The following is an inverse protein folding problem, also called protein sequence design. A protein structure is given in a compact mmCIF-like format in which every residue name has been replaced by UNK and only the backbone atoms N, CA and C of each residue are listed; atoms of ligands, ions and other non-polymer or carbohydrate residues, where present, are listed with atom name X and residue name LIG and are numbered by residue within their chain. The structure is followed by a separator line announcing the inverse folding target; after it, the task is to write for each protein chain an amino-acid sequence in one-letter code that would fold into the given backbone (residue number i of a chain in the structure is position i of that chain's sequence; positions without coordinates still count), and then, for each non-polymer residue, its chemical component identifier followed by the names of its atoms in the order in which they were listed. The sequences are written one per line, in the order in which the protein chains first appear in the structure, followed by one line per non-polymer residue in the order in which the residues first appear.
data_IF_614094814836
#
_entry.id   IF_614094814836
#
_cell.length_a   1.000
_cell.length_b   1.000
_cell.length_c   1.000
_cell.angle_alpha   90.00
_cell.angle_beta   90.00
_cell.angle_gamma   90.00
#
_symmetry.space_group_name_H-M   'P 1'
#
loop_
_entity.id
_entity.type
_entity.pdbx_description
1 polymer ?
#
# COMPACT_ATOMS: atom_id res chain seq x y z
N UNK A 1 -9.47 6.41 70.21
CA UNK A 1 -10.71 5.31 69.67
C UNK A 1 -10.91 6.33 68.08
N UNK A 2 -10.26 6.38 67.05
CA UNK A 2 -10.05 6.52 66.12
C UNK A 2 -11.09 5.45 65.08
N UNK A 3 -12.39 5.97 64.88
CA UNK A 3 -12.89 5.22 63.66
C UNK A 3 -12.40 5.26 62.10
N UNK A 4 -12.35 4.02 62.10
CA UNK A 4 -11.72 2.91 60.33
C UNK A 4 -12.80 3.50 59.42
N UNK A 5 -12.76 4.28 59.10
CA UNK A 5 -13.98 4.54 58.17
C UNK A 5 -13.70 3.18 56.90
N UNK A 6 -14.56 2.37 56.60
CA UNK A 6 -13.78 1.62 55.32
C UNK A 6 -14.78 2.38 54.15
N UNK A 7 -13.22 2.80 53.34
CA UNK A 7 -13.96 3.24 52.24
C UNK A 7 -14.34 1.90 50.91
N UNK A 8 -16.03 2.05 50.77
CA UNK A 8 -16.00 0.94 49.71
C UNK A 8 -15.20 1.45 48.73
N UNK A 9 -14.71 0.41 47.94
CA UNK A 9 -14.25 0.04 47.08
C UNK A 9 -15.06 0.30 45.72
N UNK A 10 -15.00 1.65 45.08
CA UNK A 10 -15.29 1.69 44.28
C UNK A 10 -15.18 1.01 42.63
N UNK A 11 -15.62 -0.15 42.59
CA UNK A 11 -15.62 -0.72 40.87
C UNK A 11 -15.90 -0.19 40.30
N UNK A 12 -15.06 0.20 39.14
CA UNK A 12 -15.17 0.68 38.42
C UNK A 12 -16.48 0.40 36.98
N UNK A 13 -17.55 0.94 37.14
CA UNK A 13 -18.90 0.33 36.33
C UNK A 13 -18.43 0.04 35.17
N UNK A 14 -17.83 -1.42 34.51
CA UNK A 14 -18.24 -1.62 33.30
C UNK A 14 -19.22 -1.19 32.69
N UNK A 15 -19.56 -0.48 31.47
CA UNK A 15 -21.24 -0.45 30.71
C UNK A 15 -21.29 -2.16 30.35
N UNK A 16 -22.39 -1.95 30.40
CA UNK A 16 -22.47 -3.62 29.62
C UNK A 16 -22.10 -3.31 28.14
N UNK A 17 -22.19 -4.62 27.39
CA UNK A 17 -21.91 -4.47 25.70
C UNK A 17 -23.22 -4.30 25.37
N UNK A 18 -23.58 -3.16 24.85
CA UNK A 18 -24.51 -2.79 23.63
C UNK A 18 -25.00 -3.94 22.38
N UNK A 19 -26.26 -3.80 22.86
CA UNK A 19 -27.10 -4.87 21.76
C UNK A 19 -26.59 -4.70 20.07
N UNK A 20 -26.36 -5.83 19.68
CA UNK A 20 -25.81 -6.22 18.70
C UNK A 20 -26.79 -4.88 17.36
N UNK A 21 -28.66 -5.37 17.79
CA UNK A 21 -29.24 -4.80 16.88
C UNK A 21 -28.87 -3.48 17.36
N UNK A 22 -29.59 -2.46 17.97
CA UNK A 22 -28.57 -1.36 18.87
C UNK A 22 -27.65 -0.83 17.87
N UNK A 23 -26.34 -1.52 17.93
CA UNK A 23 -25.31 -0.62 17.37
C UNK A 23 -25.24 -1.20 15.80
N UNK A 24 -25.72 -2.11 14.95
CA UNK A 24 -26.04 -2.06 13.84
C UNK A 24 -27.24 -1.05 13.11
N UNK A 25 -28.34 -0.54 14.35
CA UNK A 25 -29.25 0.53 14.00
C UNK A 25 -29.15 1.60 14.05
N UNK A 26 -27.53 1.96 14.61
CA UNK A 26 -26.91 3.30 14.82
C UNK A 26 -26.01 3.09 13.37
N UNK A 27 -25.00 2.59 13.13
CA UNK A 27 -24.16 2.03 12.29
C UNK A 27 -25.20 2.29 10.97
N UNK A 28 -26.52 1.76 10.61
CA UNK A 28 -26.61 2.25 9.50
C UNK A 28 -27.55 4.00 9.32
N UNK A 29 -28.06 3.80 10.48
CA UNK A 29 -28.60 5.51 10.83
C UNK A 29 -27.31 6.88 10.48
N UNK A 30 -26.11 6.02 11.17
CA UNK A 30 -24.34 7.41 11.20
C UNK A 30 -24.31 6.56 9.49
N UNK A 31 -24.46 5.87 8.95
CA UNK A 31 -24.44 5.45 7.29
C UNK A 31 -25.09 6.41 6.21
N UNK A 32 -26.90 6.54 6.74
CA UNK A 32 -27.66 6.91 5.64
C UNK A 32 -27.43 8.37 5.87
N UNK A 33 -26.38 9.11 7.31
CA UNK A 33 -26.65 10.26 7.86
C UNK A 33 -25.28 11.01 7.80
N UNK A 34 -24.29 10.95 6.71
CA UNK A 34 -23.17 11.52 7.32
C UNK A 34 -22.98 12.69 7.78
N UNK A 35 -21.87 13.26 8.87
CA UNK A 35 -22.14 14.39 9.26
C UNK A 35 -21.99 15.07 8.20
N UNK A 36 -21.95 16.47 7.93
CA UNK A 36 -22.44 17.75 7.43
C UNK A 36 -20.69 18.39 8.00
N UNK A 37 -20.01 18.20 7.51
CA UNK A 37 -18.04 18.46 7.85
C UNK A 37 -18.20 19.58 7.30
N UNK A 38 -18.06 20.78 7.84
CA UNK A 38 -17.67 22.08 7.18
C UNK A 38 -16.27 22.10 6.30
N UNK A 39 -15.75 22.43 5.77
CA UNK A 39 -14.22 23.00 5.09
C UNK A 39 -13.32 23.09 6.34
N UNK A 40 -13.38 23.98 6.30
CA UNK A 40 -12.83 24.26 8.66
C UNK A 40 -12.80 23.09 9.40
N UNK A 41 -14.00 22.33 9.65
CA UNK A 41 -13.73 21.21 10.37
C UNK A 41 -12.82 19.98 9.57
N UNK A 42 -13.04 19.93 8.32
CA UNK A 42 -12.37 19.09 7.11
C UNK A 42 -10.94 19.32 7.67
N UNK A 43 -10.34 20.38 7.78
CA UNK A 43 -8.89 21.00 7.87
C UNK A 43 -8.76 20.97 9.21
N UNK A 44 -9.49 20.45 10.10
CA UNK A 44 -8.80 20.55 11.70
C UNK A 44 -8.66 18.90 11.77
N UNK A 45 -8.91 18.19 10.83
CA UNK A 45 -9.10 16.78 11.27
C UNK A 45 -7.67 15.97 11.12
N UNK A 46 -7.44 15.11 12.36
CA UNK A 46 -6.06 14.35 12.13
C UNK A 46 -6.37 13.56 11.05
N UNK A 47 -4.97 13.03 9.86
CA UNK A 47 -4.83 12.58 8.93
C UNK A 47 -5.66 11.00 8.93
N UNK A 48 -5.53 10.79 10.35
CA UNK A 48 -6.15 9.33 10.81
C UNK A 48 -7.69 9.31 10.27
N UNK A 49 -7.97 10.35 10.99
CA UNK A 49 -9.63 10.52 11.13
C UNK A 49 -10.30 10.36 9.03
N UNK A 50 -9.31 11.56 8.39
CA UNK A 50 -9.80 11.54 7.23
C UNK A 50 -9.62 10.53 6.27
N UNK A 51 -8.99 9.39 6.98
CA UNK A 51 -8.16 8.22 6.10
C UNK A 51 -9.59 6.91 6.65
N UNK A 52 -10.00 7.08 7.78
CA UNK A 52 -10.95 6.15 8.09
C UNK A 52 -12.14 6.69 7.32
N UNK A 53 -12.74 8.38 7.13
CA UNK A 53 -13.72 8.65 6.45
C UNK A 53 -13.32 7.84 4.65
N UNK A 54 -12.62 8.93 4.56
CA UNK A 54 -12.33 8.13 2.87
C UNK A 54 -12.80 6.44 3.09
N UNK A 55 -11.65 5.72 3.66
CA UNK A 55 -12.35 4.38 3.38
C UNK A 55 -13.36 3.88 3.27
N UNK A 56 -14.54 4.80 4.23
CA UNK A 56 -16.09 4.53 4.24
C UNK A 56 -16.21 4.99 3.13
N UNK A 57 -15.86 6.41 2.49
CA UNK A 57 -17.21 6.65 1.27
C UNK A 57 -16.60 5.28 0.12
N UNK A 58 -15.48 4.87 0.19
CA UNK A 58 -15.42 4.04 -0.63
C UNK A 58 -16.16 2.50 -0.66
N UNK A 59 -16.01 2.39 0.53
CA UNK A 59 -16.84 0.78 0.81
C UNK A 59 -18.62 1.16 0.59
N UNK A 60 -18.52 2.47 0.91
CA UNK A 60 -20.12 2.67 0.57
C UNK A 60 -20.57 2.96 -1.06
N UNK A 61 -19.40 2.87 -1.92
CA UNK A 61 -18.90 3.55 -3.52
C UNK A 61 -19.36 4.79 -3.74
N UNK A 62 -19.20 5.44 -2.91
CA UNK A 62 -19.89 7.31 -3.06
C UNK A 62 -18.13 7.84 -3.22
N UNK A 63 -17.20 7.21 -4.01
CA UNK A 63 -16.26 7.55 -4.68
C UNK A 63 -15.58 9.64 -4.94
N UNK A 64 -16.93 10.25 -5.20
CA UNK A 64 -16.80 11.49 -5.35
C UNK A 64 -16.67 12.21 -3.80
N UNK A 65 -17.64 11.68 -2.89
CA UNK A 65 -17.34 11.86 -1.42
C UNK A 65 -16.22 11.76 -0.46
N UNK A 66 -15.65 10.75 -0.80
CA UNK A 66 -14.27 10.51 -0.52
C UNK A 66 -13.06 11.37 -1.08
N UNK A 67 -12.91 11.86 -2.27
CA UNK A 67 -12.16 12.45 -3.30
C UNK A 67 -12.55 14.15 -2.96
N UNK A 68 -13.96 14.51 -2.61
CA UNK A 68 -13.88 15.98 -1.79
C UNK A 68 -13.77 15.82 -0.36
N UNK A 69 -13.31 14.76 0.27
CA UNK A 69 -13.21 15.16 1.42
C UNK A 69 -11.30 14.86 1.71
N UNK A 70 -11.22 14.28 0.79
CA UNK A 70 -9.38 13.94 0.38
C UNK A 70 -9.28 15.88 0.23
N UNK A 71 -9.89 16.56 -1.00
CA UNK A 71 -9.75 17.66 -1.88
C UNK A 71 -9.40 18.59 -0.63
N UNK A 72 -10.72 18.83 0.30
CA UNK A 72 -11.12 19.75 1.12
C UNK A 72 -9.54 19.59 2.07
N UNK A 73 -9.50 18.19 3.05
CA UNK A 73 -8.45 17.96 3.53
C UNK A 73 -6.68 18.71 2.94
N UNK A 74 -6.74 17.81 2.43
CA UNK A 74 -5.40 18.65 1.01
C UNK A 74 -4.78 20.11 0.96
N UNK A 75 -6.42 20.82 0.73
CA UNK A 75 -6.29 22.01 0.12
C UNK A 75 -5.85 22.97 1.65
N UNK A 76 -6.12 22.58 3.18
CA UNK A 76 -5.50 22.94 3.82
C UNK A 76 -4.25 22.59 4.71
N UNK A 77 -3.36 21.80 3.97
CA UNK A 77 -2.06 21.22 4.13
C UNK A 77 -1.16 22.46 4.39
N UNK A 78 -0.02 22.87 5.26
CA UNK A 78 1.17 23.06 4.87
C UNK A 78 1.52 22.92 3.65
N UNK A 79 2.22 24.18 3.05
CA UNK A 79 3.07 23.97 1.31
C UNK A 79 4.28 22.80 1.81
N UNK A 80 4.90 22.67 3.07
CA UNK A 80 5.64 21.93 2.92
C UNK A 80 5.46 20.38 4.44
N UNK A 81 5.38 19.35 4.02
CA UNK A 81 5.12 18.01 4.63
C UNK A 81 6.55 17.65 5.42
N UNK A 82 6.18 17.55 6.73
CA UNK A 82 6.87 16.41 7.22
C UNK A 82 6.77 15.11 7.30
N UNK A 83 8.30 14.20 7.16
CA UNK A 83 8.00 12.73 6.58
C UNK A 83 7.08 12.00 7.10
N UNK A 84 6.33 12.20 8.67
CA UNK A 84 5.55 11.41 8.91
C UNK A 84 3.90 11.86 8.34
N UNK A 85 3.29 12.98 8.43
CA UNK A 85 2.69 13.93 7.73
C UNK A 85 2.75 13.26 5.92
N UNK A 86 3.66 13.75 5.49
CA UNK A 86 3.66 12.93 4.02
C UNK A 86 3.10 11.50 3.85
N UNK A 87 3.82 11.02 4.65
CA UNK A 87 2.95 9.27 4.41
C UNK A 87 1.88 9.31 4.67
N UNK A 88 1.21 9.73 6.01
CA UNK A 88 0.05 9.60 6.31
C UNK A 88 -1.00 10.22 5.42
N UNK A 89 -0.26 11.27 4.56
CA UNK A 89 -1.32 11.73 3.21
C UNK A 89 -1.42 11.16 2.05
N UNK A 90 0.06 10.08 1.68
CA UNK A 90 -0.18 9.43 1.14
C UNK A 90 -0.91 7.73 1.10
N UNK A 91 -1.05 7.61 2.15
CA UNK A 91 -2.23 6.49 2.89
C UNK A 91 -3.34 7.08 2.59
N UNK A 92 -3.60 7.91 2.53
CA UNK A 92 -4.87 8.71 1.82
C UNK A 92 -5.17 8.14 0.85
N UNK A 93 -4.15 8.80 -0.48
CA UNK A 93 -4.12 8.53 -1.70
C UNK A 93 -4.38 7.02 -1.97
N UNK A 94 -3.25 6.55 -1.29
CA UNK A 94 -3.87 5.07 -1.72
C UNK A 94 -4.94 4.23 -1.47
N UNK A 95 -6.08 4.79 -0.51
CA UNK A 95 -7.35 4.24 0.10
C UNK A 95 -7.97 4.69 -1.56
N UNK A 96 -7.72 5.53 -2.10
CA UNK A 96 -8.69 6.18 -3.48
C UNK A 96 -7.97 4.94 -4.61
N UNK A 97 -6.95 4.87 -4.36
CA UNK A 97 -6.69 3.68 -5.55
C UNK A 97 -7.26 2.43 -5.57
N UNK A 98 -7.70 2.17 -4.79
CA UNK A 98 -8.09 0.42 -4.91
C UNK A 98 -9.66 0.60 -5.83
N UNK A 99 -9.17 -0.16 -6.67
CA UNK A 99 -9.66 -0.16 -8.03
C UNK A 99 -11.31 -1.09 -7.18
N UNK A 100 -12.60 -0.61 -7.45
CA UNK A 100 -13.61 -1.45 -7.04
C UNK A 100 -13.84 -2.97 -8.27
N UNK A 101 -13.68 -2.42 -9.62
CA UNK A 101 -13.42 -3.75 -9.78
C UNK A 101 -12.31 -3.89 -10.84
N UNK A 102 -11.71 -4.87 -11.21
CA UNK A 102 -10.34 -5.20 -11.63
C UNK A 102 -10.14 -4.85 -13.59
N UNK A 103 -10.95 -4.16 -13.83
CA UNK A 103 -10.94 -3.70 -15.18
C UNK A 103 -10.22 -2.62 -16.00
N UNK A 104 -9.58 -2.53 -16.96
CA UNK A 104 -9.01 -1.75 -17.84
C UNK A 104 -9.01 -0.40 -17.59
N UNK A 105 -10.31 -0.17 -17.72
CA UNK A 105 -11.14 1.12 -17.09
C UNK A 105 -11.13 1.98 -15.59
N UNK A 106 -11.23 0.46 -14.87
CA UNK A 106 -10.65 1.08 -13.35
C UNK A 106 -9.48 1.16 -12.95
N UNK A 107 -8.46 0.69 -13.66
CA UNK A 107 -6.66 0.92 -14.16
C UNK A 107 -6.66 2.57 -14.47
N UNK A 108 -7.61 2.75 -15.75
CA UNK A 108 -7.48 4.19 -15.85
C UNK A 108 -7.86 4.98 -15.28
N UNK A 109 -9.24 4.99 -14.43
CA UNK A 109 -9.70 5.52 -13.30
C UNK A 109 -8.48 6.00 -12.18
N UNK A 110 -8.13 4.58 -12.02
CA UNK A 110 -7.47 4.75 -11.37
C UNK A 110 -5.89 5.86 -11.05
N UNK A 111 -5.37 5.78 -12.20
CA UNK A 111 -4.39 6.56 -12.75
C UNK A 111 -4.98 8.01 -12.83
N UNK A 112 -6.27 8.29 -13.58
CA UNK A 112 -6.82 10.01 -13.50
C UNK A 112 -6.62 10.31 -12.00
N UNK A 113 -7.53 9.49 -10.84
CA UNK A 113 -7.53 9.34 -9.56
C UNK A 113 -6.09 10.10 -9.28
N UNK A 114 -5.34 9.16 -9.38
CA UNK A 114 -3.67 9.76 -9.05
C UNK A 114 -3.45 10.71 -9.32
N UNK A 115 -2.88 11.27 -10.79
CA UNK A 115 -2.75 12.50 -11.19
C UNK A 115 -3.49 13.81 -10.60
N UNK A 116 -4.96 13.41 -10.21
CA UNK A 116 -5.13 14.54 -9.62
C UNK A 116 -4.95 14.67 -8.03
N UNK A 117 -5.03 13.87 -7.50
CA UNK A 117 -4.69 13.90 -5.89
C UNK A 117 -3.05 14.13 -5.69
N UNK A 118 -2.27 13.73 -6.83
CA UNK A 118 -0.66 14.28 -6.66
C UNK A 118 -0.79 15.88 -6.66
N UNK A 119 -1.81 17.11 -7.98
CA UNK A 119 -1.72 17.78 -7.71
C UNK A 119 -2.40 18.51 -7.11
N UNK A 120 -2.97 18.17 -6.40
CA UNK A 120 -3.56 18.85 -4.71
C UNK A 120 -2.14 19.02 -3.44
N UNK A 121 -1.03 18.47 -3.70
CA UNK A 121 -0.32 19.29 -2.72
C UNK A 121 1.75 18.47 -3.26
N UNK A 122 2.06 19.54 -3.44
CA UNK A 122 3.88 19.51 -5.00
C UNK A 122 4.51 18.28 -3.95
N UNK A 123 4.46 18.38 -2.34
CA UNK A 123 5.43 17.34 -1.37
C UNK A 123 4.71 15.48 -1.77
N UNK A 124 3.72 15.70 -2.48
CA UNK A 124 3.74 14.01 -2.99
C UNK A 124 3.91 13.08 -3.78
N UNK A 125 4.61 12.43 -3.66
CA UNK A 125 5.00 11.81 -4.52
C UNK A 125 4.61 9.81 -4.58
N UNK A 126 4.55 9.64 -5.76
CA UNK A 126 4.12 8.06 -5.61
C UNK A 126 5.69 7.04 -5.03
N UNK A 127 4.70 6.21 -4.51
CA UNK A 127 6.19 4.93 -3.71
C UNK A 127 5.52 3.47 -4.40
N UNK A 128 6.52 2.44 -3.90
CA UNK A 128 6.46 1.48 -4.24
C UNK A 128 4.52 1.01 -3.90
N UNK A 129 4.39 1.77 -2.88
CA UNK A 129 2.89 1.24 -2.57
C UNK A 129 1.93 1.75 -4.20
N UNK A 130 2.16 2.69 -4.10
CA UNK A 130 1.37 3.24 -4.93
C UNK A 130 1.07 2.50 -6.43
N UNK A 131 2.63 2.21 -6.41
CA UNK A 131 3.04 1.37 -7.96
C UNK A 131 2.11 0.40 -7.92
N UNK A 132 2.61 -0.88 -6.59
CA UNK A 132 1.50 -1.80 -6.56
C UNK A 132 -0.09 -1.96 -6.38
N UNK A 133 -0.80 -1.03 -6.03
CA UNK A 133 -1.85 -0.99 -6.63
C UNK A 133 -2.68 -0.74 -7.55
N UNK A 134 -1.27 0.37 -8.40
CA UNK A 134 -1.67 0.27 -10.22
C UNK A 134 -1.19 -0.84 -11.26
N UNK A 135 -0.23 -1.69 -10.27
CA UNK A 135 -0.01 -2.93 -10.98
C UNK A 135 -1.38 -3.73 -10.37
N UNK A 136 -1.55 -4.09 -9.42
CA UNK A 136 -2.68 -5.01 -8.85
C UNK A 136 -3.88 -4.53 -9.75
N UNK A 137 -4.92 -3.21 -10.50
CA UNK A 137 -5.79 -3.12 -11.33
C UNK A 137 -5.96 -3.70 -12.31
N UNK A 138 -4.20 -4.27 -12.61
CA UNK A 138 -4.69 -4.76 -14.16
C UNK A 138 -4.58 -6.30 -14.06
N UNK A 139 -4.35 -6.98 -12.94
CA UNK A 139 -4.49 -8.39 -12.77
C UNK A 139 -5.35 -9.32 -13.52
N UNK A 140 -6.45 -8.73 -14.60
CA UNK A 140 -7.70 -9.08 -15.04
C UNK A 140 -7.30 -9.00 -16.65
N UNK A 141 -6.49 -8.13 -17.00
CA UNK A 141 -6.75 -7.26 -18.14
C UNK A 141 -5.89 -8.15 -19.23
N UNK A 142 -6.08 -8.40 -20.60
CA UNK A 142 -5.15 -9.26 -21.27
C UNK A 142 -4.06 -8.32 -21.86
N UNK A 143 -2.99 -9.25 -21.59
CA UNK A 143 -1.35 -8.65 -22.04
C UNK A 143 -1.11 -8.32 -20.60
N UNK A 144 -1.61 -8.59 -19.19
CA UNK A 144 -1.03 -7.65 -18.29
C UNK A 144 0.11 -7.14 -17.73
N UNK A 145 0.88 -8.82 -18.02
CA UNK A 145 2.19 -8.65 -17.96
C UNK A 145 3.09 -7.62 -18.62
N UNK A 146 2.76 -7.31 -19.70
CA UNK A 146 3.16 -6.21 -20.54
C UNK A 146 2.84 -5.18 -20.53
N UNK A 147 1.45 -4.75 -19.88
CA UNK A 147 0.94 -3.30 -19.67
C UNK A 147 1.77 -3.24 -18.01
N UNK A 148 1.86 -4.13 -17.35
CA UNK A 148 2.40 -3.38 -15.95
C UNK A 148 3.75 -3.39 -16.35
N UNK A 149 4.85 -3.99 -16.78
CA UNK A 149 5.96 -3.31 -17.33
C UNK A 149 6.19 -2.40 -18.30
N UNK A 150 5.35 -1.64 -18.65
CA UNK A 150 5.48 -0.30 -19.44
C UNK A 150 4.86 0.47 -18.39
N UNK A 151 4.24 0.34 -17.10
CA UNK A 151 3.30 1.27 -16.49
C UNK A 151 4.89 1.19 -15.51
N UNK A 152 5.45 0.28 -14.86
CA UNK A 152 6.28 -0.02 -14.12
C UNK A 152 7.61 1.00 -14.83
N UNK A 153 8.09 0.94 -16.34
CA UNK A 153 9.14 1.71 -16.79
C UNK A 153 8.88 2.87 -16.78
N UNK A 154 7.51 3.41 -16.74
CA UNK A 154 7.26 5.14 -16.95
C UNK A 154 7.22 5.81 -15.42
N UNK A 155 7.09 4.77 -14.42
CA UNK A 155 6.92 5.41 -12.62
C UNK A 155 8.39 5.72 -12.88
N UNK A 156 9.02 4.31 -13.04
CA UNK A 156 10.55 4.45 -13.02
C UNK A 156 11.54 5.61 -13.30
N UNK A 157 11.06 5.55 -14.59
CA UNK A 157 11.28 7.19 -15.45
C UNK A 157 11.06 8.81 -14.60
N UNK A 158 9.91 8.62 -14.53
CA UNK A 158 9.28 10.18 -13.96
C UNK A 158 9.32 10.25 -12.40
N UNK A 159 9.62 9.27 -11.23
CA UNK A 159 10.09 9.14 -10.37
C UNK A 159 11.00 8.57 -9.52
N UNK A 160 11.80 7.86 -10.32
CA UNK A 160 12.98 7.17 -10.01
C UNK A 160 12.91 5.61 -9.59
N UNK A 161 14.25 5.03 -9.44
CA UNK A 161 13.90 3.98 -9.65
C UNK A 161 13.51 3.05 -8.27
N UNK A 162 13.47 4.17 -6.93
CA UNK A 162 12.92 3.74 -5.63
C UNK A 162 11.54 3.50 -5.44
N UNK A 163 10.92 3.43 -6.49
CA UNK A 163 9.48 3.51 -6.68
C UNK A 163 8.98 1.91 -6.71
N UNK A 164 10.28 1.08 -7.42
CA UNK A 164 10.09 -0.35 -7.45
C UNK A 164 10.96 -1.19 -6.49
N UNK A 165 9.89 -1.81 -5.43
CA UNK A 165 10.61 -2.42 -4.18
C UNK A 165 10.42 -3.90 -4.81
N UNK A 166 10.33 -4.52 -3.71
CA UNK A 166 10.52 -6.27 -4.07
C UNK A 166 8.93 -6.52 -4.24
N UNK A 167 8.16 -6.27 -3.48
CA UNK A 167 6.45 -6.64 -3.93
C UNK A 167 6.31 -6.23 -5.19
N UNK A 168 6.74 -5.63 -5.75
CA UNK A 168 6.22 -4.87 -7.46
C UNK A 168 7.03 -5.73 -8.20
N UNK A 169 8.38 -5.95 -7.65
CA UNK A 169 9.13 -6.83 -8.70
C UNK A 169 8.71 -8.27 -8.69
N UNK A 170 8.03 -9.38 -7.40
CA UNK A 170 7.36 -9.95 -7.48
C UNK A 170 6.60 -9.91 -8.47
N UNK A 171 5.07 -8.76 -7.75
CA UNK A 171 4.05 -9.35 -8.38
C UNK A 171 4.22 -8.94 -10.24
N UNK A 172 5.14 -8.29 -10.66
CA UNK A 172 4.98 -8.08 -12.48
C UNK A 172 5.67 -9.75 -13.15
N UNK A 173 6.92 -10.24 -11.82
CA UNK A 173 6.77 -11.55 -12.36
C UNK A 173 5.77 -12.47 -12.41
N UNK A 174 4.93 -12.23 -11.32
CA UNK A 174 3.26 -13.10 -11.36
C UNK A 174 2.82 -12.46 -12.65
N UNK A 175 2.68 -11.86 -12.86
CA UNK A 175 1.72 -11.03 -14.05
C UNK A 175 2.19 -11.61 -15.51
N UNK A 176 3.91 -11.40 -15.60
CA UNK A 176 4.36 -12.52 -16.90
C UNK A 176 4.09 -13.35 -16.93
N UNK A 177 4.42 -14.09 -15.61
CA UNK A 177 3.85 -15.65 -15.78
C UNK A 177 2.59 -16.14 -16.12
N UNK A 178 1.67 -15.01 -15.72
CA UNK A 178 0.21 -15.19 -16.17
C UNK A 178 0.03 -14.97 -17.34
N UNK A 179 0.57 -14.37 -18.12
CA UNK A 179 0.41 -13.82 -19.42
C UNK A 179 1.42 -14.91 -20.46
N UNK A 180 1.74 -15.78 -19.79
CA UNK A 180 2.95 -17.04 -20.40
C UNK A 180 3.65 -15.94 -21.29
N UNK A 181 4.62 -14.88 -20.72
CA UNK A 181 5.79 -13.74 -21.25
C UNK A 181 7.14 -14.55 -20.82
N UNK A 182 7.52 -15.17 -21.47
CA UNK A 182 8.81 -16.03 -20.55
C UNK A 182 10.12 -14.88 -20.53
N UNK A 183 9.74 -14.20 -22.28
CA UNK A 183 10.99 -13.00 -21.80
C UNK A 183 11.16 -12.51 -20.76
N UNK A 184 9.55 -11.71 -20.64
CA UNK A 184 9.42 -10.51 -19.33
C UNK A 184 9.52 -11.41 -17.97
N UNK A 185 9.44 -12.49 -18.05
CA UNK A 185 9.41 -13.14 -16.82
C UNK A 185 10.90 -13.12 -16.23
N UNK A 186 11.52 -13.77 -17.31
CA UNK A 186 13.38 -13.82 -17.44
C UNK A 186 13.94 -12.60 -16.88
N UNK A 187 13.28 -11.38 -17.86
CA UNK A 187 13.78 -10.21 -17.21
C UNK A 187 13.99 -9.79 -15.99
N UNK A 188 12.57 -9.99 -15.15
CA UNK A 188 12.59 -9.61 -13.96
C UNK A 188 13.34 -10.92 -12.71
N UNK A 189 13.17 -11.70 -13.08
CA UNK A 189 14.25 -12.20 -12.39
C UNK A 189 15.42 -12.26 -12.27
N UNK A 190 15.89 -11.44 -13.17
CA UNK A 190 17.29 -11.25 -13.79
C UNK A 190 17.54 -9.91 -12.78
N UNK A 191 16.70 -8.94 -13.13
CA UNK A 191 16.84 -7.83 -12.16
C UNK A 191 16.49 -7.99 -10.60
N UNK A 192 15.78 -9.20 -10.37
CA UNK A 192 15.75 -9.24 -9.01
C UNK A 192 16.97 -9.99 -8.37
N UNK A 193 17.41 -11.14 -9.10
CA UNK A 193 18.91 -12.01 -8.58
C UNK A 193 20.18 -10.59 -8.64
N UNK A 194 20.34 -9.66 -9.53
CA UNK A 194 21.17 -8.60 -9.56
C UNK A 194 21.07 -7.90 -8.62
N UNK A 195 19.63 -7.17 -7.88
CA UNK A 195 19.57 -6.37 -6.97
C UNK A 195 19.70 -7.53 -5.46
N UNK A 196 19.65 -8.65 -5.65
CA UNK A 196 20.01 -9.46 -4.42
C UNK A 196 21.66 -9.31 -4.07
N UNK A 197 21.87 -9.94 -5.33
CA UNK A 197 23.64 -9.48 -5.87
C UNK A 197 24.08 -7.98 -5.05
N UNK A 198 23.63 -7.47 -5.27
CA UNK A 198 24.24 -5.93 -4.71
C UNK A 198 23.59 -5.25 -3.20
N UNK A 199 22.81 -6.17 -3.26
CA UNK A 199 22.30 -5.99 -1.51
C UNK A 199 23.39 -7.00 -0.23
N UNK A 200 23.82 -7.96 -1.16
CA UNK A 200 24.87 -8.90 -0.78
C UNK A 200 25.95 -8.54 -0.41
N UNK A 201 26.39 -7.29 -1.62
CA UNK A 201 27.89 -7.40 -1.91
C UNK A 201 28.15 -6.26 -0.69
N UNK A 202 26.71 -4.77 -0.56
CA UNK A 202 26.70 -3.89 0.40
C UNK A 202 26.74 -4.33 1.77
N UNK A 203 26.21 -5.58 1.95
CA UNK A 203 26.10 -6.23 3.34
C UNK A 203 27.51 -6.59 3.77
N UNK A 204 28.02 -7.10 2.99
CA UNK A 204 29.63 -7.90 3.44
C UNK A 204 30.37 -6.73 3.22
N UNK A 205 30.55 -5.26 2.71
CA UNK A 205 31.19 -3.85 2.65
C UNK A 205 30.85 -3.91 3.94
N UNK A 206 29.54 -3.18 4.19
CA UNK A 206 29.20 -3.06 5.70
C UNK A 206 29.58 -4.00 7.54
N UNK A 207 30.06 -5.08 6.67
CA UNK A 207 30.46 -6.17 7.59
C UNK A 207 32.19 -5.93 8.33
N UNK A 208 33.03 -5.74 6.87
CA UNK A 208 34.06 -5.46 6.99
C UNK A 208 34.33 -4.23 6.99
N UNK A 209 34.09 -3.16 6.97
CA UNK A 209 34.14 -1.94 7.44
C UNK A 209 33.63 -1.67 8.79
N UNK A 210 33.71 -2.65 9.71
CA UNK A 210 33.69 -2.71 11.36
C UNK A 210 33.01 -1.43 12.07
N UNK A 211 32.11 -2.18 11.83
CA UNK A 211 31.31 -2.04 13.99
C UNK A 211 31.63 -0.59 14.75
N UNK A 212 31.94 0.10 14.32
CA UNK A 212 32.09 1.60 14.60
C UNK A 212 30.86 2.84 15.13
N UNK A 213 29.71 1.80 14.92
CA UNK A 213 28.15 2.87 15.59
C UNK A 213 27.47 1.96 15.97
N UNK A 214 27.70 0.94 16.47
CA UNK A 214 26.73 0.42 18.31
C UNK A 214 26.22 1.68 18.79
N UNK A 215 25.95 3.12 18.62
CA UNK A 215 25.11 3.41 19.16
C UNK A 215 23.97 3.01 19.53
N UNK A 216 23.63 2.53 21.18
CA UNK A 216 22.64 1.77 21.54
C UNK A 216 21.19 2.52 20.76
N UNK A 217 20.99 1.68 20.27
CA UNK A 217 19.22 1.64 19.06
C UNK A 217 19.01 1.78 19.98
N UNK A 218 18.01 3.28 20.76
CA UNK A 218 17.08 3.18 21.79
C UNK A 218 15.86 2.81 20.70
N UNK A 219 15.15 1.79 21.53
CA UNK A 219 13.98 1.08 21.21
C UNK A 219 13.39 1.55 19.82
N UNK A 220 13.74 2.00 18.91
CA UNK A 220 12.46 2.53 17.89
C UNK A 220 11.54 0.95 17.18
N UNK A 221 10.61 1.46 17.72
CA UNK A 221 9.44 0.02 17.25
C UNK A 221 9.79 -0.10 15.99
N UNK A 222 9.60 -1.49 15.83
CA UNK A 222 9.97 -1.55 13.97
C UNK A 222 8.80 -1.11 13.13
N UNK A 223 8.93 -0.44 12.03
CA UNK A 223 8.29 0.27 11.53
C UNK A 223 7.51 -1.30 11.32
N UNK A 224 6.10 -0.80 10.37
CA UNK A 224 5.04 -1.81 10.29
C UNK A 224 5.83 -2.36 9.07
N UNK A 225 6.60 -1.75 8.51
CA UNK A 225 7.42 -2.78 7.03
C UNK A 225 8.46 -3.67 7.31
N UNK A 226 8.60 -3.60 9.05
CA UNK A 226 9.41 -4.46 9.37
C UNK A 226 9.21 -5.91 10.12
N UNK A 227 7.49 -5.47 10.53
CA UNK A 227 6.14 -6.41 10.49
C UNK A 227 6.14 -7.74 9.78
N UNK A 228 6.31 -7.11 8.68
CA UNK A 228 6.14 -8.77 7.21
C UNK A 228 7.89 -8.65 6.90
N UNK A 229 8.67 -9.92 7.94
CA UNK A 229 10.12 -9.91 7.48
C UNK A 229 10.57 -10.49 6.26
N UNK A 230 11.44 -9.52 5.86
CA UNK A 230 11.91 -9.93 4.43
C UNK A 230 12.23 -11.56 4.17
N UNK A 231 12.47 -12.37 5.10
CA UNK A 231 12.65 -13.78 4.92
C UNK A 231 11.01 -14.31 4.73
N UNK A 232 10.06 -13.62 4.71
CA UNK A 232 8.99 -14.10 4.39
C UNK A 232 8.72 -13.88 2.19
N UNK A 233 9.22 -12.82 1.88
CA UNK A 233 8.78 -12.61 0.86
C UNK A 233 9.75 -13.80 0.12
N UNK A 234 10.85 -14.57 0.38
CA UNK A 234 11.61 -15.64 -0.42
C UNK A 234 11.00 -16.61 -0.73
N UNK A 235 9.67 -16.81 0.04
CA UNK A 235 9.15 -17.80 0.15
C UNK A 235 7.72 -17.77 -1.05
N UNK A 236 7.79 -16.15 -1.76
CA UNK A 236 6.74 -15.78 -2.90
C UNK A 236 7.49 -16.17 -3.55
N UNK A 237 8.60 -16.25 -4.15
CA UNK A 237 9.86 -16.43 -5.39
C UNK A 237 10.30 -17.72 -5.54
N UNK A 238 9.38 -18.83 -4.85
CA UNK A 238 9.96 -20.13 -4.96
C UNK A 238 8.91 -21.11 -6.19
N UNK A 239 7.76 -20.72 -5.45
CA UNK A 239 6.27 -20.69 -6.61
C UNK A 239 6.68 -20.49 -8.00
N UNK A 240 6.95 -18.90 -8.25
CA UNK A 240 7.34 -18.24 -9.27
C UNK A 240 8.05 -19.22 -10.06
N UNK A 241 9.12 -19.38 -9.65
CA UNK A 241 10.63 -19.88 -9.94
C UNK A 241 10.38 -21.12 -10.64
N UNK A 242 9.37 -22.43 -9.62
CA UNK A 242 9.24 -23.41 -10.46
C UNK A 242 7.90 -22.93 -11.45
N UNK A 243 7.38 -22.79 -11.67
CA UNK A 243 6.33 -22.29 -12.53
C UNK A 243 6.55 -21.50 -13.53
N UNK A 244 8.30 -20.68 -13.70
CA UNK A 244 8.55 -20.18 -15.18
C UNK A 244 9.29 -21.52 -15.17
N UNK A 245 9.53 -22.34 -14.90
CA UNK A 245 10.82 -23.70 -15.07
C UNK A 245 9.74 -24.40 -15.85
N UNK A 246 8.94 -24.84 -15.55
CA UNK A 246 7.55 -25.67 -15.88
C UNK A 246 6.87 -24.65 -17.14
N UNK A 247 6.58 -23.62 -17.50
CA UNK A 247 6.54 -23.12 -18.22
C UNK A 247 7.19 -23.13 -19.80
N UNK A 248 8.47 -22.85 -19.70
CA UNK A 248 10.14 -23.00 -20.20
C UNK A 248 9.54 -24.50 -20.55
N UNK A 249 9.62 -25.30 -19.87
CA UNK A 249 9.78 -26.87 -20.12
C UNK A 249 8.61 -27.34 -21.51
N UNK A 250 7.52 -26.86 -21.09
CA UNK A 250 6.35 -26.69 -22.08
C UNK A 250 6.65 -26.28 -23.63
N UNK A 251 7.38 -25.11 -23.13
CA UNK A 251 7.12 -24.42 -24.90
C UNK A 251 8.39 -25.38 -25.85
N UNK A 252 9.54 -25.62 -24.71
CA UNK A 252 10.49 -26.74 -25.33
C UNK A 252 10.25 -28.10 -26.22
N UNK A 253 9.04 -28.13 -25.39
CA UNK A 253 8.44 -29.41 -25.89
C UNK A 253 7.91 -29.61 -27.40
N UNK A 254 7.03 -28.06 -27.43
CA UNK A 254 6.22 -27.44 -28.32
C UNK A 254 6.96 -27.47 -29.74
N UNK A 255 8.77 -27.18 -29.52
CA UNK A 255 9.19 -26.57 -30.44
C UNK A 255 9.91 -27.64 -30.85
N UNK A 256 9.49 -29.27 -30.30
CA UNK A 256 10.19 -30.23 -31.23
C UNK A 256 9.39 -31.28 -32.11
N UNK A 257 8.19 -30.98 -32.20
CA UNK A 257 7.33 -31.31 -32.74
C UNK A 257 6.70 -30.56 -34.02
N UNK A 258 7.51 -29.84 -34.94
CA UNK A 258 7.18 -29.29 -35.90
C UNK A 258 8.65 -29.51 -36.42
#
# INVERSE_FOLDING_TARGET
MEDMVHRPSRQPLQPSPPDLAVEQGRYDTLMRHPPALTPEQSAMMPPRVTLMLVKWFIRANNRQAAFRATDSYFKNLPLKLGPVLRRACMNIVHAQLVPDKPHLSGHYLARRMLAKLLRLHPDLKPDATTLLYLVNSLRTVPKCGTAAMSLVQEFRRRFGPEVVDERVRWRLAWLALKERSLRHAKRVFAEHDAERRRQAELDLLRETHGHQARGRKASRRPSFSEILPARELEEYWVPLRKRFEQLRARQKMKGKVQ
#
